data_IF_130178875657
#
_entry.id   IF_130178875657
#
_cell.length_a   1.000
_cell.length_b   1.000
_cell.length_c   1.000
_cell.angle_alpha   90.00
_cell.angle_beta   90.00
_cell.angle_gamma   90.00
#
_symmetry.space_group_name_H-M   'P 1'
#
loop_
_entity.id
_entity.type
_entity.pdbx_description
1 polymer ?
#
# COMPACT_ATOMS: atom_id res chain seq x y z
N UNK A 1 44.29 37.61 31.18
CA UNK A 1 43.98 36.56 30.45
C UNK A 1 42.74 35.76 30.36
N UNK A 2 42.81 36.34 29.22
CA UNK A 2 40.46 36.28 28.32
C UNK A 2 41.19 34.73 27.79
N UNK A 3 40.40 33.63 28.16
CA UNK A 3 40.12 32.44 27.68
C UNK A 3 39.45 32.33 26.42
N UNK A 4 39.49 32.49 25.18
CA UNK A 4 38.53 32.47 24.13
C UNK A 4 38.03 31.06 23.76
N UNK A 5 36.68 30.62 24.51
CA UNK A 5 36.32 28.91 24.21
C UNK A 5 35.71 29.04 22.76
N UNK A 6 36.73 28.70 22.19
CA UNK A 6 35.87 28.38 20.45
C UNK A 6 35.15 26.92 20.37
N UNK A 7 33.99 27.81 20.22
CA UNK A 7 32.78 26.72 19.90
C UNK A 7 32.99 26.02 18.40
N UNK A 8 32.72 24.84 18.91
CA UNK A 8 33.38 24.03 17.55
C UNK A 8 31.39 23.84 16.74
N UNK A 9 32.57 24.58 15.51
CA UNK A 9 30.55 24.36 15.11
C UNK A 9 30.69 23.00 14.26
N UNK A 10 29.06 21.97 15.02
CA UNK A 10 29.22 20.90 14.73
C UNK A 10 28.90 20.89 13.22
N UNK A 11 29.04 20.84 11.93
CA UNK A 11 28.82 20.50 10.52
C UNK A 11 28.14 19.05 10.46
N UNK A 12 26.84 19.38 10.47
CA UNK A 12 25.60 18.27 10.51
C UNK A 12 26.05 17.67 8.94
N UNK A 13 27.06 17.34 8.57
CA UNK A 13 26.73 16.93 7.15
C UNK A 13 25.74 16.10 7.15
N UNK A 14 24.71 17.12 6.36
CA UNK A 14 23.41 16.50 5.80
C UNK A 14 23.56 14.81 4.98
N UNK A 15 22.68 13.97 5.58
CA UNK A 15 23.46 12.63 4.59
C UNK A 15 22.75 12.87 3.47
N UNK A 16 23.55 12.35 1.90
CA UNK A 16 23.37 12.15 0.79
C UNK A 16 21.17 11.73 0.77
N UNK A 17 20.96 13.07 -0.14
CA UNK A 17 19.35 11.67 -0.50
C UNK A 17 19.94 10.28 -1.13
N UNK A 18 19.18 9.37 -0.70
CA UNK A 18 19.55 7.89 -1.68
C UNK A 18 19.33 8.18 -3.06
N UNK A 19 20.15 7.21 -4.08
CA UNK A 19 19.92 7.83 -5.23
C UNK A 19 19.01 6.19 -5.73
N UNK A 20 18.17 6.34 -6.52
CA UNK A 20 17.23 5.35 -6.74
C UNK A 20 16.70 6.04 -8.55
N UNK A 21 16.13 4.75 -9.40
CA UNK A 21 15.91 4.60 -10.42
C UNK A 21 14.34 4.26 -10.77
N UNK A 22 13.33 4.87 -11.05
CA UNK A 22 12.28 4.66 -11.40
C UNK A 22 12.06 3.79 -13.00
N UNK A 23 11.54 2.81 -12.81
CA UNK A 23 10.73 2.21 -14.02
C UNK A 23 9.83 2.89 -14.72
N UNK A 24 10.20 3.22 -15.68
CA UNK A 24 9.31 4.08 -16.58
C UNK A 24 8.51 2.96 -18.19
N UNK A 25 9.59 1.58 -18.50
CA UNK A 25 8.69 1.36 -19.45
C UNK A 25 8.32 -0.04 -19.41
N UNK A 26 7.40 -0.05 -18.14
CA UNK A 26 6.40 -0.95 -17.98
C UNK A 26 5.11 -0.64 -18.85
N UNK A 27 4.26 -1.78 -18.93
CA UNK A 27 3.22 -1.51 -19.50
C UNK A 27 2.02 -0.60 -18.58
N UNK A 28 1.45 0.25 -19.64
CA UNK A 28 0.26 0.95 -18.54
C UNK A 28 -1.10 0.82 -19.43
N UNK A 29 -2.18 0.93 -18.85
CA UNK A 29 -3.68 0.45 -19.45
C UNK A 29 -3.90 2.14 -19.15
N UNK A 30 -5.22 2.54 -19.75
CA UNK A 30 -5.98 3.64 -19.90
C UNK A 30 -7.08 2.68 -19.13
N UNK A 31 -7.38 3.58 -17.69
CA UNK A 31 -8.76 3.56 -17.33
C UNK A 31 -9.79 3.69 -17.99
N UNK A 32 -10.18 4.80 -18.68
CA UNK A 32 -11.18 5.02 -19.39
C UNK A 32 -11.58 4.23 -20.54
N UNK A 33 -11.00 3.02 -20.79
CA UNK A 33 -11.37 1.58 -21.28
C UNK A 33 -12.01 0.72 -21.06
N UNK A 34 -11.71 0.57 -19.06
CA UNK A 34 -12.38 0.14 -18.33
C UNK A 34 -14.15 -0.06 -17.84
N UNK A 35 -14.96 -0.80 -18.31
CA UNK A 35 -16.69 -0.47 -18.29
C UNK A 35 -17.10 -0.16 -16.58
N UNK A 36 -18.00 0.78 -16.67
CA UNK A 36 -18.63 1.48 -15.81
C UNK A 36 -19.61 0.58 -14.67
N UNK A 37 -19.83 0.85 -13.59
CA UNK A 37 -20.59 0.67 -13.17
C UNK A 37 -22.03 1.36 -12.82
N UNK A 38 -23.28 1.24 -12.37
CA UNK A 38 -23.94 1.87 -12.23
C UNK A 38 -24.09 3.39 -11.86
N UNK A 39 -22.75 3.26 -10.43
CA UNK A 39 -22.26 4.13 -9.82
C UNK A 39 -21.42 5.60 -10.28
N UNK A 40 -20.91 5.04 -11.92
CA UNK A 40 -20.00 5.58 -12.62
C UNK A 40 -18.83 5.22 -12.04
N UNK A 41 -18.49 4.29 -11.22
CA UNK A 41 -16.52 3.64 -10.90
C UNK A 41 -16.67 3.18 -12.24
N UNK A 42 -15.03 3.04 -12.48
CA UNK A 42 -14.51 2.11 -13.35
C UNK A 42 -14.24 0.63 -13.06
N UNK A 43 -14.93 -0.49 -13.27
CA UNK A 43 -14.57 -2.02 -13.41
C UNK A 43 -13.19 -2.56 -13.76
N UNK A 44 -12.75 -2.16 -12.14
CA UNK A 44 -10.98 -2.07 -12.78
C UNK A 44 -10.87 -4.54 -12.49
N UNK A 45 -11.68 -4.77 -11.95
CA UNK A 45 -11.32 -6.30 -12.15
C UNK A 45 -12.85 -6.67 -12.26
N UNK A 46 -12.96 -7.65 -13.63
CA UNK A 46 -14.24 -8.09 -13.51
C UNK A 46 -14.47 -9.49 -13.37
N UNK A 47 -13.19 -10.23 -12.65
CA UNK A 47 -13.95 -11.37 -11.89
C UNK A 47 -13.39 -12.66 -12.75
N UNK A 48 -13.02 -12.07 -13.94
CA UNK A 48 -12.76 -13.69 -14.58
C UNK A 48 -11.19 -13.38 -15.63
N UNK A 49 -10.60 -12.26 -15.59
CA UNK A 49 -9.40 -11.84 -16.08
C UNK A 49 -8.41 -10.84 -15.90
N UNK A 50 -7.10 -10.52 -15.67
CA UNK A 50 -6.25 -9.72 -15.00
C UNK A 50 -6.01 -9.00 -15.97
N UNK A 51 -7.06 -7.98 -17.11
CA UNK A 51 -6.69 -7.21 -17.86
C UNK A 51 -6.81 -6.30 -17.06
N UNK A 52 -5.65 -5.45 -17.49
CA UNK A 52 -5.19 -4.13 -16.96
C UNK A 52 -4.52 -4.42 -15.64
N UNK A 53 -3.94 -5.48 -15.24
CA UNK A 53 -3.08 -5.99 -14.21
C UNK A 53 -1.85 -6.64 -14.73
N UNK A 54 -0.80 -6.40 -13.48
CA UNK A 54 0.80 -7.40 -13.85
C UNK A 54 1.44 -6.64 -12.60
N UNK A 55 2.67 -7.58 -12.51
CA UNK A 55 3.13 -7.51 -11.40
C UNK A 55 3.94 -6.41 -11.42
N UNK A 56 4.02 -5.83 -10.07
CA UNK A 56 5.24 -5.18 -9.74
C UNK A 56 6.49 -5.49 -10.47
N UNK A 57 7.62 -4.10 -10.91
CA UNK A 57 8.68 -4.45 -11.48
C UNK A 57 9.21 -5.62 -12.93
N UNK A 58 7.45 -6.33 -13.29
CA UNK A 58 7.84 -6.63 -14.62
C UNK A 58 6.21 -6.43 -15.19
N UNK A 59 6.10 -7.62 -16.73
CA UNK A 59 4.95 -7.18 -17.56
C UNK A 59 4.06 -7.84 -17.75
N UNK A 60 4.42 -9.09 -17.17
CA UNK A 60 3.15 -10.22 -16.47
C UNK A 60 2.65 -10.69 -15.18
N UNK A 61 2.02 -10.80 -15.22
CA UNK A 61 0.80 -11.12 -13.75
C UNK A 61 1.95 -12.23 -12.91
N UNK A 62 2.59 -12.44 -12.12
CA UNK A 62 3.42 -13.30 -11.31
C UNK A 62 2.43 -14.58 -11.18
N UNK A 63 2.72 -15.99 -11.38
CA UNK A 63 1.75 -17.30 -11.43
C UNK A 63 1.78 -17.87 -10.19
N UNK A 64 1.76 -17.17 -8.85
CA UNK A 64 1.06 -17.60 -7.77
C UNK A 64 -0.36 -16.54 -7.61
N UNK A 65 -0.60 -15.37 -8.79
CA UNK A 65 -2.09 -14.75 -8.66
C UNK A 65 -2.63 -15.93 -9.36
N UNK A 66 -4.02 -16.11 -8.99
CA UNK A 66 -5.06 -16.76 -9.57
C UNK A 66 -6.38 -16.06 -9.97
N UNK A 67 -6.94 -16.31 -10.66
CA UNK A 67 -8.44 -15.83 -10.30
C UNK A 67 -9.62 -17.51 -9.78
N UNK A 68 -10.02 -17.27 -8.45
CA UNK A 68 -10.84 -18.25 -7.90
C UNK A 68 -12.13 -17.38 -7.72
N UNK A 69 -13.10 -18.21 -7.62
CA UNK A 69 -14.59 -18.14 -7.65
C UNK A 69 -14.92 -16.17 -8.02
N UNK A 70 -14.61 -15.60 -8.93
CA UNK A 70 -14.73 -14.45 -8.86
C UNK A 70 -13.88 -13.53 -8.34
N UNK A 71 -12.40 -13.92 -7.64
CA UNK A 71 -11.55 -13.30 -6.98
C UNK A 71 -10.40 -13.60 -7.12
N UNK A 72 -9.46 -12.58 -7.69
CA UNK A 72 -8.45 -12.25 -7.07
C UNK A 72 -7.59 -12.77 -6.24
N UNK A 73 -6.75 -14.18 -6.30
CA UNK A 73 -6.33 -14.92 -5.19
C UNK A 73 -4.61 -14.82 -5.11
N UNK A 74 -3.94 -14.60 -4.36
CA UNK A 74 -2.30 -14.89 -4.16
C UNK A 74 -2.46 -16.82 -3.28
N UNK A 75 -2.14 -17.00 -4.00
CA UNK A 75 -1.53 -18.52 -3.38
C UNK A 75 -0.20 -18.60 -2.78
N UNK A 76 -0.48 -18.29 -1.29
CA UNK A 76 0.30 -18.79 -0.30
C UNK A 76 1.54 -19.77 -0.52
N UNK A 77 2.37 -19.87 0.04
CA UNK A 77 3.68 -20.62 0.19
C UNK A 77 4.35 -20.65 1.54
N UNK A 78 3.83 -20.05 2.71
CA UNK A 78 4.03 -20.01 3.92
C UNK A 78 5.64 -19.31 3.95
N UNK A 79 6.04 -18.60 3.28
CA UNK A 79 7.22 -17.94 2.69
C UNK A 79 7.35 -16.71 4.02
N UNK A 80 6.10 -16.30 3.92
CA UNK A 80 6.14 -15.33 4.89
C UNK A 80 6.66 -13.85 4.15
N UNK A 81 7.26 -13.13 4.35
CA UNK A 81 8.04 -11.59 4.02
C UNK A 81 8.38 -11.80 2.26
N UNK A 82 9.55 -13.43 2.17
CA UNK A 82 9.34 -13.53 1.11
C UNK A 82 8.81 -14.25 -0.12
N UNK A 83 7.13 -13.87 -0.17
CA UNK A 83 6.38 -13.72 -0.74
C UNK A 83 6.29 -15.30 -1.35
N UNK A 84 5.09 -15.61 -2.10
CA UNK A 84 4.87 -17.20 -2.48
C UNK A 84 5.95 -17.19 -3.21
N UNK A 85 5.91 -19.03 -3.72
CA UNK A 85 6.93 -19.23 -5.10
C UNK A 85 5.91 -18.43 -6.28
N UNK A 86 6.82 -18.03 -7.39
CA UNK A 86 6.53 -17.72 -8.61
C UNK A 86 5.73 -16.02 -8.53
N UNK A 87 5.64 -15.47 -6.82
CA UNK A 87 5.01 -14.28 -6.70
C UNK A 87 5.42 -13.36 -7.18
N UNK A 88 5.22 -11.90 -5.93
CA UNK A 88 5.36 -10.52 -6.28
C UNK A 88 4.38 -9.77 -6.15
N UNK A 89 4.46 -8.60 -5.88
CA UNK A 89 3.22 -8.55 -5.62
C UNK A 89 2.39 -7.86 -6.99
N UNK A 90 1.15 -7.60 -6.77
CA UNK A 90 -0.10 -7.12 -8.13
C UNK A 90 -0.26 -5.92 -8.57
N UNK A 91 -0.07 -4.84 -9.58
CA UNK A 91 -0.65 -3.94 -9.49
C UNK A 91 -1.56 -3.94 -10.99
N UNK A 92 -2.20 -2.38 -10.61
CA UNK A 92 -3.28 -1.89 -11.35
C UNK A 92 -2.46 -1.42 -12.29
N UNK A 93 -2.06 -1.98 -13.41
CA UNK A 93 -1.64 -0.76 -14.48
C UNK A 93 -1.74 0.60 -14.64
N UNK A 94 -2.10 1.29 -13.96
CA UNK A 94 -3.03 3.20 -14.12
C UNK A 94 -2.49 3.75 -13.10
N UNK A 95 -1.88 4.76 -12.82
CA UNK A 95 -1.70 5.53 -12.09
C UNK A 95 -2.65 6.60 -11.97
N UNK A 96 -3.06 7.12 -10.53
CA UNK A 96 -3.95 7.55 -9.45
C UNK A 96 -3.55 8.66 -9.04
N UNK A 97 -3.68 9.88 -8.78
CA UNK A 97 -4.00 10.91 -7.64
C UNK A 97 -5.20 11.13 -6.95
N UNK A 98 -6.07 11.07 -7.31
CA UNK A 98 -7.13 11.87 -7.04
C UNK A 98 -8.36 10.47 -6.97
N UNK A 99 -8.68 9.98 -6.30
CA UNK A 99 -9.48 7.96 -6.27
C UNK A 99 -10.32 7.94 -5.27
N UNK A 100 -11.47 7.10 -5.31
CA UNK A 100 -12.08 6.36 -4.27
C UNK A 100 -11.83 4.93 -4.58
N UNK A 101 -11.20 3.95 -4.14
CA UNK A 101 -11.03 2.65 -4.55
C UNK A 101 -11.84 1.86 -3.79
N UNK A 102 -12.87 1.20 -4.14
CA UNK A 102 -13.18 -0.07 -3.50
C UNK A 102 -13.22 -1.45 -3.63
N UNK A 103 -13.36 -2.37 -2.85
CA UNK A 103 -12.55 -3.34 -2.92
C UNK A 103 -13.26 -4.45 -1.56
N UNK A 104 -13.60 -5.48 -1.55
CA UNK A 104 -13.50 -6.61 -0.83
C UNK A 104 -12.35 -7.70 -0.61
N UNK A 105 -12.47 -8.08 0.67
CA UNK A 105 -10.84 -8.81 1.06
C UNK A 105 -11.27 -9.98 2.04
N UNK A 106 -10.52 -11.20 1.94
CA UNK A 106 -10.63 -11.74 2.77
C UNK A 106 -9.14 -12.66 2.77
N UNK A 107 -9.07 -13.09 4.31
CA UNK A 107 -7.55 -13.50 4.51
C UNK A 107 -7.93 -15.31 5.08
N UNK A 108 -6.94 -16.10 4.45
CA UNK A 108 -6.90 -17.23 5.70
C UNK A 108 -6.03 -17.52 6.83
N UNK A 109 -6.27 -18.52 7.49
CA UNK A 109 -5.82 -18.53 8.88
C UNK A 109 -4.24 -17.63 9.06
N UNK A 110 -4.30 -16.72 9.72
CA UNK A 110 -2.67 -16.42 10.02
C UNK A 110 -2.31 -15.30 8.72
N UNK A 111 -3.26 -15.33 7.74
CA UNK A 111 -2.79 -14.93 6.15
C UNK A 111 -2.50 -13.12 6.65
N UNK A 112 -1.43 -12.42 5.72
CA UNK A 112 -1.20 -11.24 6.03
C UNK A 112 -0.94 -10.81 4.35
N UNK A 113 -1.55 -10.12 3.68
CA UNK A 113 -0.92 -8.89 2.69
C UNK A 113 -1.55 -7.39 2.65
N UNK A 114 -1.82 -6.75 2.08
CA UNK A 114 -1.72 -5.15 1.69
C UNK A 114 -2.32 -4.49 0.67
N UNK A 115 -2.68 -3.87 1.10
CA UNK A 115 -3.59 -3.03 -0.43
C UNK A 115 -2.86 -1.20 -0.68
N UNK A 116 -2.08 -1.22 -1.64
CA UNK A 116 -0.99 -0.23 -1.70
C UNK A 116 -1.44 0.66 -2.55
N UNK A 117 -1.16 2.18 -2.16
CA UNK A 117 -1.34 2.67 -3.44
C UNK A 117 -0.51 4.05 -3.44
N UNK A 118 -0.09 4.66 -4.28
CA UNK A 118 0.92 5.81 -5.12
C UNK A 118 2.20 4.78 -5.37
N UNK A 119 1.85 3.24 -5.30
CA UNK A 119 3.41 2.76 -5.75
C UNK A 119 3.80 3.57 -6.87
N UNK A 120 5.20 3.88 -6.58
CA UNK A 120 5.98 4.15 -7.31
C UNK A 120 7.40 2.48 -7.92
N UNK A 121 7.56 2.28 -9.02
CA UNK A 121 8.28 1.46 -9.39
C UNK A 121 9.38 1.90 -9.54
N UNK A 122 10.18 1.07 -8.35
CA UNK A 122 11.92 1.66 -8.13
C UNK A 122 12.91 0.26 -8.43
N UNK A 123 13.49 0.45 -9.47
CA UNK A 123 14.53 -0.80 -9.76
C UNK A 123 15.23 -1.18 -8.67
N UNK A 124 14.89 -2.84 -8.40
CA UNK A 124 15.92 -3.66 -7.39
C UNK A 124 14.92 -3.56 -6.11
N UNK A 125 13.84 -2.49 -5.98
CA UNK A 125 13.56 -2.42 -4.60
C UNK A 125 11.87 -3.03 -4.41
N UNK A 126 11.28 -3.36 -3.50
CA UNK A 126 9.61 -4.25 -2.99
C UNK A 126 8.91 -2.78 -3.30
N UNK A 127 8.06 -2.76 -3.50
CA UNK A 127 6.51 -2.02 -3.71
C UNK A 127 6.44 -0.71 -2.54
N UNK A 128 6.22 -1.49 -1.02
CA UNK A 128 5.92 -1.29 0.05
C UNK A 128 6.93 0.04 0.80
N UNK A 129 7.83 0.45 0.12
CA UNK A 129 9.01 1.17 0.39
C UNK A 129 8.72 2.62 -0.03
N UNK A 130 7.59 2.63 -1.15
CA UNK A 130 7.28 3.86 -1.90
C UNK A 130 5.74 4.34 -1.65
N UNK A 131 5.01 2.93 -0.85
CA UNK A 131 3.53 3.01 -0.54
C UNK A 131 3.04 3.17 0.41
N UNK A 132 2.07 3.94 0.97
CA UNK A 132 1.00 3.56 2.04
C UNK A 132 0.07 2.22 2.18
N UNK A 133 0.44 1.91 2.97
CA UNK A 133 0.17 0.73 3.19
C UNK A 133 -1.51 0.35 3.67
N UNK A 134 -2.71 0.15 3.22
CA UNK A 134 -4.12 -0.49 3.93
C UNK A 134 -3.38 -1.52 4.56
N UNK A 135 -3.48 -1.72 5.62
CA UNK A 135 -3.60 -3.30 6.09
C UNK A 135 -4.50 -4.35 6.08
N UNK A 136 -4.06 -5.16 5.46
CA UNK A 136 -5.14 -6.76 5.19
C UNK A 136 -4.39 -8.16 6.24
N UNK A 137 -5.03 -8.37 6.75
CA UNK A 137 -4.46 -9.43 7.70
C UNK A 137 -5.38 -10.29 8.99
N UNK A 138 -5.03 -11.53 9.24
CA UNK A 138 -5.83 -12.36 10.32
C UNK A 138 -5.62 -11.35 11.88
N UNK A 139 -6.31 -10.43 12.09
CA UNK A 139 -5.95 -9.92 13.65
C UNK A 139 -5.77 -10.41 15.10
N UNK A 140 -6.60 -11.77 14.60
CA UNK A 140 -5.94 -12.95 15.68
C UNK A 140 -5.13 -13.57 15.34
N UNK A 141 -4.55 -14.43 14.36
CA UNK A 141 -3.81 -15.47 14.42
C UNK A 141 -2.30 -15.09 13.69
N UNK A 142 -2.31 -14.26 13.19
CA UNK A 142 -0.80 -13.15 12.51
C UNK A 142 -0.04 -12.65 13.34
N UNK A 143 0.99 -12.94 13.86
CA UNK A 143 1.87 -12.91 14.40
C UNK A 143 2.07 -10.99 14.43
N UNK A 144 2.03 -10.19 13.26
CA UNK A 144 2.20 -8.50 13.25
C UNK A 144 1.05 -7.92 13.55
N UNK A 145 0.28 -8.67 13.90
CA UNK A 145 -0.99 -8.03 14.35
C UNK A 145 -0.89 -7.34 15.66
N UNK A 146 0.74 -8.26 16.46
CA UNK A 146 0.40 -8.10 18.09
C UNK A 146 1.57 -6.98 17.89
N UNK A 147 2.05 -6.58 17.28
CA UNK A 147 3.62 -5.97 17.01
C UNK A 147 3.76 -5.03 16.67
N UNK A 148 4.12 -3.51 16.54
CA UNK A 148 3.89 -1.99 16.41
C UNK A 148 3.38 -1.42 17.84
N UNK A 149 2.54 -0.47 17.93
CA UNK A 149 1.63 0.42 18.41
C UNK A 149 0.67 0.48 18.60
N UNK A 150 -0.74 0.25 19.93
CA UNK A 150 -1.82 0.41 19.50
C UNK A 150 -3.10 0.30 18.75
N UNK A 151 -2.16 -1.32 18.29
CA UNK A 151 -2.77 -2.02 16.82
C UNK A 151 -2.79 -1.61 15.60
N UNK A 152 -1.55 -0.47 15.57
CA UNK A 152 -1.04 0.73 14.11
C UNK A 152 -0.76 -0.97 13.14
N UNK A 153 -0.80 -2.27 13.51
CA UNK A 153 0.10 -3.51 12.29
C UNK A 153 -1.92 -4.29 11.96
N UNK A 154 -2.68 -3.80 12.97
CA UNK A 154 -4.09 -4.69 12.82
C UNK A 154 -4.71 -4.20 10.58
N UNK A 155 -5.70 -5.26 10.54
CA UNK A 155 -6.31 -4.37 9.48
C UNK A 155 -6.90 -3.32 9.48
N UNK A 156 -6.99 -2.45 8.22
CA UNK A 156 -7.43 -1.22 7.74
C UNK A 156 -6.29 -0.51 8.15
N UNK A 157 -5.24 -0.49 9.24
CA UNK A 157 -4.69 0.32 9.95
C UNK A 157 -3.74 1.06 8.36
N UNK A 158 -3.09 2.18 8.41
CA UNK A 158 -2.35 2.99 7.85
C UNK A 158 -0.96 1.72 8.44
N UNK A 159 -0.63 0.99 8.14
CA UNK A 159 0.02 0.08 8.63
C UNK A 159 2.33 0.89 9.27
N UNK A 160 1.98 0.10 10.85
CA UNK A 160 3.12 0.85 11.29
C UNK A 160 2.66 2.13 11.64
N UNK A 161 1.47 3.03 11.44
CA UNK A 161 1.61 4.45 11.71
C UNK A 161 0.42 4.65 12.65
N UNK A 162 -1.10 4.77 11.72
CA UNK A 162 -1.92 4.81 12.50
C UNK A 162 -2.62 3.63 12.41
N UNK A 163 -3.69 3.37 13.85
CA UNK A 163 -4.20 2.16 14.14
C UNK A 163 -5.26 2.60 13.55
N UNK A 164 -6.40 1.63 12.83
CA UNK A 164 -7.85 2.04 12.65
C UNK A 164 -8.88 1.03 13.64
N UNK A 165 -9.25 2.25 14.06
CA UNK A 165 -10.82 2.69 14.78
C UNK A 165 -12.17 3.31 14.78
N UNK A 166 -12.91 2.45 14.93
CA UNK A 166 -12.77 1.23 15.56
C UNK A 166 -12.50 -0.14 14.44
N UNK A 167 -12.03 -1.17 15.27
CA UNK A 167 -11.53 -2.51 14.18
C UNK A 167 -12.82 -3.04 14.20
N UNK A 168 -13.26 -3.24 13.29
CA UNK A 168 -14.64 -3.58 12.38
C UNK A 168 -14.26 -4.89 11.32
N UNK A 169 -12.78 -5.54 11.67
CA UNK A 169 -12.10 -6.44 10.53
C UNK A 169 -13.04 -8.10 11.32
N UNK A 170 -13.46 -8.60 10.26
CA UNK A 170 -14.09 -9.71 10.06
C UNK A 170 -13.39 -10.71 10.35
N UNK A 171 -13.32 -12.38 11.03
CA UNK A 171 -12.10 -13.31 11.37
C UNK A 171 -11.85 -13.43 9.82
N UNK A 172 -11.08 -14.08 9.98
CA UNK A 172 -10.25 -15.10 8.61
C UNK A 172 -11.32 -16.17 8.45
N UNK A 173 -11.71 -16.19 6.70
CA UNK A 173 -12.54 -16.78 6.21
C UNK A 173 -13.67 -15.94 5.79
N UNK A 174 -14.05 -15.19 6.18
CA UNK A 174 -15.36 -13.89 6.18
C UNK A 174 -14.78 -12.71 5.01
N UNK A 175 -15.50 -12.40 4.62
CA UNK A 175 -15.52 -11.29 2.78
C UNK A 175 -15.57 -10.06 3.78
N UNK A 176 -14.78 -8.88 3.91
CA UNK A 176 -14.42 -7.87 4.41
C UNK A 176 -14.47 -6.69 3.35
N UNK A 177 -15.46 -5.40 3.73
CA UNK A 177 -15.87 -4.25 2.39
C UNK A 177 -14.42 -3.16 2.79
N UNK A 178 -13.61 -3.15 2.09
CA UNK A 178 -12.78 -2.08 2.43
C UNK A 178 -12.75 -0.55 1.37
N UNK A 179 -12.75 0.40 1.69
CA UNK A 179 -12.36 1.55 0.74
C UNK A 179 -11.20 2.58 1.41
N UNK A 180 -10.79 3.14 0.16
CA UNK A 180 -9.53 3.98 0.15
C UNK A 180 -10.37 5.52 -0.45
N UNK A 181 -10.40 6.06 0.15
CA UNK A 181 -10.58 8.07 -0.68
C UNK A 181 -8.99 8.28 -0.75
N UNK A 182 -8.94 9.01 -1.83
CA UNK A 182 -7.69 9.64 -1.92
C UNK A 182 -7.72 11.09 -2.57
N UNK A 183 -7.80 12.07 -2.19
CA UNK A 183 -8.31 13.19 -2.57
C UNK A 183 -7.31 13.95 -2.46
N UNK A 184 -6.28 14.94 -2.75
CA UNK A 184 -5.46 16.21 -2.79
C UNK A 184 -4.57 15.96 -1.57
N UNK A 185 -4.40 14.86 -1.13
CA UNK A 185 -3.63 13.74 -0.10
C UNK A 185 -4.04 13.58 1.12
N UNK A 186 -5.25 14.11 1.40
CA UNK A 186 -6.05 13.76 2.20
C UNK A 186 -6.59 12.24 2.16
N UNK A 187 -5.63 11.00 2.62
CA UNK A 187 -6.21 9.93 2.64
C UNK A 187 -7.25 9.16 3.72
N UNK A 188 -8.17 8.25 3.33
CA UNK A 188 -8.76 8.13 4.56
C UNK A 188 -9.24 6.52 4.41
N UNK A 189 -9.39 5.42 5.21
CA UNK A 189 -9.68 4.33 5.16
C UNK A 189 -11.21 4.47 5.32
N UNK A 190 -11.97 3.47 5.13
CA UNK A 190 -12.96 2.53 5.92
C UNK A 190 -12.79 0.94 5.70
N UNK A 191 -13.47 0.38 6.45
CA UNK A 191 -13.50 -0.62 6.90
C UNK A 191 -14.88 -1.16 7.60
N UNK A 192 -15.77 -2.07 6.68
CA UNK A 192 -17.02 -2.46 6.98
C UNK A 192 -18.13 -1.49 7.47
N UNK A 193 -18.03 -0.19 7.18
CA UNK A 193 -19.09 0.85 7.39
C UNK A 193 -18.52 2.29 6.57
N UNK A 194 -19.57 2.85 6.63
CA UNK A 194 -19.20 4.27 5.34
C UNK A 194 -18.80 5.52 6.48
N UNK A 195 -18.33 4.93 7.44
CA UNK A 195 -17.54 5.85 9.08
C UNK A 195 -16.28 5.53 8.74
N UNK A 196 -15.22 6.89 8.82
CA UNK A 196 -13.81 6.32 8.56
C UNK A 196 -13.20 5.64 9.80
N UNK A 197 -12.17 4.89 9.43
CA UNK A 197 -11.83 3.99 10.88
C UNK A 197 -10.07 4.42 10.77
N UNK A 198 -9.28 5.26 9.55
CA UNK A 198 -8.13 6.18 9.95
C UNK A 198 -8.62 7.47 9.31
N UNK A 199 -7.45 8.65 9.09
CA UNK A 199 -7.99 9.61 8.32
C UNK A 199 -5.99 10.07 8.32
N UNK A 200 -5.55 10.57 7.26
CA UNK A 200 -4.15 11.09 7.48
C UNK A 200 -4.02 12.12 5.89
N UNK A 201 -2.73 12.64 5.78
CA UNK A 201 -2.55 13.72 5.20
C UNK A 201 -1.48 13.77 4.65
N UNK A 202 -1.00 13.16 3.18
CA UNK A 202 0.25 13.03 2.66
C UNK A 202 0.90 14.73 2.41
N UNK A 203 1.61 14.69 2.38
CA UNK A 203 2.79 15.76 2.31
C UNK A 203 3.05 16.63 3.17
N UNK A 204 2.34 16.75 3.89
CA UNK A 204 2.39 17.52 5.71
C UNK A 204 3.13 16.90 6.22
N UNK A 205 3.73 18.19 7.33
CA UNK A 205 4.52 18.36 8.67
C UNK A 205 4.17 16.84 9.39
N UNK A 206 2.89 16.88 9.57
CA UNK A 206 2.00 15.82 10.26
C UNK A 206 2.48 14.04 9.60
N UNK A 207 2.39 14.28 8.39
CA UNK A 207 3.12 13.02 7.58
C UNK A 207 4.55 12.71 7.56
N UNK A 208 5.16 13.60 7.81
CA UNK A 208 6.93 13.60 7.97
C UNK A 208 6.87 13.04 9.50
N UNK A 209 6.11 13.49 10.03
CA UNK A 209 6.57 13.13 11.73
C UNK A 209 6.19 11.67 12.13
N UNK A 210 4.86 10.95 11.31
CA UNK A 210 4.94 10.05 11.38
C UNK A 210 5.71 9.17 10.60
N UNK A 211 6.32 9.52 10.08
CA UNK A 211 7.31 8.27 9.12
C UNK A 211 8.29 8.78 9.84
N UNK A 212 9.08 10.05 10.77
CA UNK A 212 10.06 9.74 11.61
C UNK A 212 9.94 8.83 12.74
N UNK A 213 8.82 8.14 12.79
CA UNK A 213 8.48 7.47 14.36
C UNK A 213 8.25 6.18 13.95
N UNK A 214 8.17 5.78 12.43
CA UNK A 214 7.67 4.65 12.00
C UNK A 214 9.55 3.47 11.50
N UNK A 215 8.53 2.09 11.17
CA UNK A 215 9.70 1.16 10.65
C UNK A 215 10.26 2.05 9.69
N UNK A 216 9.93 3.21 8.67
CA UNK A 216 10.76 3.53 7.72
C UNK A 216 11.08 5.19 7.94
N UNK A 217 11.63 5.45 9.51
CA UNK A 217 12.51 6.56 9.59
C UNK A 217 13.54 6.61 8.55
N UNK A 218 14.12 7.80 8.45
CA UNK A 218 15.45 7.94 7.61
C UNK A 218 16.31 7.22 8.43
N UNK A 219 16.33 6.97 9.73
CA UNK A 219 17.81 6.51 10.13
C UNK A 219 17.83 4.81 9.86
N UNK A 220 16.43 4.67 10.04
CA UNK A 220 16.33 3.35 9.56
C UNK A 220 16.41 2.54 8.42
N UNK A 221 15.55 3.21 7.67
CA UNK A 221 15.78 2.93 6.21
C UNK A 221 15.74 4.17 5.25
N UNK A 222 16.48 4.80 4.96
CA UNK A 222 16.95 5.99 4.03
C UNK A 222 16.19 6.07 2.83
N UNK A 223 16.22 5.31 2.25
CA UNK A 223 15.64 5.26 0.84
C UNK A 223 13.73 4.91 1.13
N UNK A 224 13.53 4.05 1.83
CA UNK A 224 11.87 4.03 1.90
C UNK A 224 11.29 5.76 2.60
N UNK A 225 12.13 6.62 3.65
CA UNK A 225 12.25 7.22 4.05
C UNK A 225 11.53 8.45 2.98
N UNK A 226 12.35 8.52 2.24
CA UNK A 226 12.70 9.74 0.84
C UNK A 226 11.56 9.40 -0.05
N UNK A 227 10.89 8.17 -0.70
CA UNK A 227 10.34 7.63 -1.39
C UNK A 227 8.45 7.84 -0.33
N UNK A 228 8.54 7.38 0.69
CA UNK A 228 7.01 7.54 1.04
C UNK A 228 7.12 9.15 1.76
N UNK A 229 8.42 9.88 1.89
CA UNK A 229 7.92 11.31 1.95
C UNK A 229 7.80 12.10 0.75
N UNK A 230 7.94 11.70 -0.04
CA UNK A 230 7.36 12.08 -1.74
C UNK A 230 6.47 11.14 -2.28
N UNK A 231 5.90 10.79 -1.70
CA UNK A 231 4.86 9.70 -2.10
C UNK A 231 4.16 9.56 -3.78
N UNK A 232 3.73 9.24 -4.76
CA UNK A 232 3.77 9.58 -6.27
C UNK A 232 4.65 10.50 -6.39
N UNK A 233 5.44 11.09 -6.11
CA UNK A 233 6.39 11.68 -6.93
C UNK A 233 6.24 13.06 -7.14
N UNK A 234 6.64 13.58 -7.91
CA UNK A 234 6.44 15.07 -9.10
C UNK A 234 5.04 15.14 -9.32
N UNK A 235 4.16 14.08 -9.76
CA UNK A 235 3.00 14.17 -10.39
C UNK A 235 2.03 13.77 -9.07
N UNK A 236 2.09 13.50 -8.05
CA UNK A 236 1.75 12.97 -7.27
C UNK A 236 0.55 12.21 -7.43
N UNK A 237 0.61 10.89 -7.86
CA UNK A 237 -0.25 10.22 -8.56
C UNK A 237 0.88 8.95 -8.81
N UNK A 238 0.19 7.68 -8.24
CA UNK A 238 1.25 6.13 -8.25
C UNK A 238 -0.03 4.94 -8.59
N UNK A 239 0.74 3.65 -8.74
CA UNK A 239 -0.44 2.66 -8.98
C UNK A 239 -1.06 2.43 -7.57
N UNK A 240 -2.05 1.47 -8.04
CA UNK A 240 -2.56 0.32 -6.69
C UNK A 240 -2.12 -0.70 -6.77
N UNK A 241 -2.01 -1.65 -5.64
CA UNK A 241 -1.75 -2.96 -5.90
C UNK A 241 -1.63 -3.95 -4.36
N UNK A 242 -1.50 -4.78 -4.54
CA UNK A 242 -1.73 -5.89 -3.54
C UNK A 242 -0.85 -6.76 -3.26
N UNK A 243 -0.76 -6.52 -2.11
CA UNK A 243 0.82 -7.07 -1.70
C UNK A 243 0.66 -8.70 -1.53
N UNK A 244 1.88 -9.61 -1.86
CA UNK A 244 2.18 -10.53 -1.72
C UNK A 244 3.18 -10.95 -0.34
N UNK A 245 2.64 -11.55 0.14
CA UNK A 245 3.26 -11.79 1.57
C UNK A 245 3.47 -13.16 2.16
N UNK A 246 3.08 -14.26 0.95
CA UNK A 246 3.22 -15.78 0.79
C UNK A 246 2.21 -16.21 1.69
N UNK A 247 1.19 -15.71 1.62
CA UNK A 247 -0.07 -15.93 2.08
C UNK A 247 -1.38 -16.52 1.27
N UNK A 248 -2.26 -16.77 2.08
CA UNK A 248 -3.61 -17.00 1.01
C UNK A 248 -4.45 -15.77 1.29
N UNK A 249 -4.68 -15.00 -0.19
CA UNK A 249 -5.61 -13.85 0.54
C UNK A 249 -6.58 -13.82 -0.80
N UNK A 250 -7.77 -13.06 -0.86
CA UNK A 250 -8.41 -12.73 -1.82
C UNK A 250 -9.04 -11.59 -2.17
N UNK A 251 -8.96 -11.15 -2.93
CA UNK A 251 -9.65 -9.54 -3.41
C UNK A 251 -11.27 -9.52 -4.44
N UNK A 252 -11.68 -9.22 -4.38
CA UNK A 252 -13.02 -8.77 -5.38
C UNK A 252 -13.82 -7.82 -5.03
N UNK A 253 -14.71 -7.53 -6.29
CA UNK A 253 -15.45 -6.56 -6.57
C UNK A 253 -14.53 -4.79 -6.31
N UNK A 254 -13.23 -5.30 -7.25
CA UNK A 254 -12.70 -3.70 -7.14
C UNK A 254 -13.21 -2.88 -8.54
N UNK A 255 -13.44 -1.63 -7.98
CA UNK A 255 -13.59 -0.46 -8.75
C UNK A 255 -12.95 0.88 -7.98
N UNK A 256 -13.00 1.65 -9.18
CA UNK A 256 -12.41 2.77 -8.30
C UNK A 256 -13.23 3.92 -9.56
N UNK A 257 -13.92 4.90 -8.48
CA UNK A 257 -13.83 6.57 -8.98
C UNK A 257 -12.66 7.18 -8.68
N UNK A 258 -12.43 7.98 -10.10
CA UNK A 258 -11.82 9.05 -9.95
C UNK A 258 -12.73 10.50 -9.98
N UNK A 259 -11.66 11.30 -9.33
CA UNK A 259 -12.31 12.36 -8.65
C UNK A 259 -11.17 13.21 -9.17
N UNK A 260 -12.02 14.60 -9.43
CA UNK A 260 -11.65 15.80 -9.77
C UNK A 260 -11.23 16.81 -8.65
#
# INVERSE_FOLDING_TARGET
MVEILAKAAETTTEAATPEYKLMTDLPTVDITTFPKDKEGRYVIFDGKTFNGWRGYDRADVPGAWTIEDGAIKINGSGAGEAGASNGGDLIFAHKLGNFELEFEWKVGKGSNSGVFIMIQEVEGQPSYISAPEYQVLDNENHPDAKLGKDGNRKSSSLYDMIPAKPQNAKPFGEWNKGKIMCYKGTVVHYLNSDEPVVEYHLWTPQWKEMLDNSKFSKDKWPLAYELLLNCGGANKEGFIGFQDHGDDVWFRNITVKVLD
#
